data_IF_622455816288
#
_entry.id   IF_622455816288
#
_cell.length_a   1.000
_cell.length_b   1.000
_cell.length_c   1.000
_cell.angle_alpha   90.00
_cell.angle_beta   90.00
_cell.angle_gamma   90.00
#
_symmetry.space_group_name_H-M   'P 1'
#
loop_
_entity.id
_entity.type
_entity.pdbx_description
1 polymer ?
#
# COMPACT_ATOMS: atom_id res chain seq x y z
N UNK A 1 54.22 27.68 -46.16
CA UNK A 1 53.41 27.95 -44.48
C UNK A 1 52.33 27.54 -45.40
N UNK A 2 51.86 26.30 -46.46
CA UNK A 2 51.23 25.03 -46.02
C UNK A 2 49.36 24.85 -45.43
N UNK A 3 48.48 24.55 -45.74
CA UNK A 3 48.19 23.66 -46.65
C UNK A 3 47.19 22.81 -44.93
N UNK A 4 45.68 22.58 -45.53
CA UNK A 4 44.58 21.67 -46.84
C UNK A 4 43.86 21.34 -46.12
N UNK A 5 42.62 21.43 -46.41
CA UNK A 5 41.61 20.74 -47.41
C UNK A 5 40.18 21.16 -47.10
N UNK A 6 39.48 21.73 -47.72
CA UNK A 6 38.07 21.25 -49.08
C UNK A 6 37.28 20.51 -48.58
N UNK A 7 36.15 21.15 -48.82
CA UNK A 7 34.77 20.13 -49.43
C UNK A 7 34.03 19.16 -48.71
N UNK A 8 32.73 19.25 -48.82
CA UNK A 8 31.20 19.60 -50.07
C UNK A 8 30.22 19.60 -49.20
N UNK A 9 29.25 20.25 -49.00
CA UNK A 9 28.28 20.31 -50.77
C UNK A 9 27.19 19.27 -49.77
N UNK A 10 25.63 20.02 -49.79
CA UNK A 10 24.57 18.95 -49.23
C UNK A 10 23.60 19.95 -48.69
N UNK A 11 22.43 20.41 -50.08
CA UNK A 11 21.14 20.71 -49.57
C UNK A 11 19.96 20.25 -49.74
N UNK A 12 18.58 20.68 -49.37
CA UNK A 12 17.58 19.93 -49.90
C UNK A 12 17.43 17.66 -49.41
N UNK A 13 15.89 17.72 -48.96
CA UNK A 13 14.28 18.12 -49.31
C UNK A 13 14.03 17.24 -47.94
N UNK A 14 12.58 17.72 -47.38
CA UNK A 14 11.50 16.88 -47.11
C UNK A 14 11.15 15.35 -47.31
N UNK A 15 10.60 14.52 -46.75
CA UNK A 15 10.27 13.41 -46.76
C UNK A 15 9.17 12.72 -45.91
N UNK A 16 8.06 12.79 -44.87
CA UNK A 16 7.13 11.83 -44.93
C UNK A 16 6.71 11.08 -45.86
N UNK A 17 6.81 9.54 -45.20
CA UNK A 17 5.56 8.41 -45.60
C UNK A 17 5.64 7.43 -44.71
N UNK A 18 4.48 7.24 -44.71
CA UNK A 18 3.91 5.71 -44.28
C UNK A 18 4.06 5.00 -45.13
N UNK A 19 4.24 3.38 -44.98
CA UNK A 19 3.74 1.96 -45.57
C UNK A 19 4.16 1.16 -45.16
N UNK A 20 3.49 -0.11 -44.66
CA UNK A 20 2.01 -0.64 -45.26
C UNK A 20 2.33 -1.89 -45.04
N UNK A 21 1.47 -3.03 -45.20
CA UNK A 21 1.22 -4.38 -45.64
C UNK A 21 2.11 -5.86 -44.93
N UNK A 22 1.79 -6.90 -45.04
CA UNK A 22 0.31 -7.45 -45.24
C UNK A 22 0.20 -8.80 -44.14
N UNK A 23 -1.12 -9.28 -44.63
CA UNK A 23 -1.76 -10.58 -44.49
C UNK A 23 -1.73 -11.88 -45.02
N UNK A 24 -1.49 -13.11 -44.22
CA UNK A 24 -1.85 -14.10 -44.64
C UNK A 24 -2.65 -15.27 -43.40
N UNK A 25 -3.90 -15.46 -43.68
CA UNK A 25 -4.61 -16.44 -43.14
C UNK A 25 -4.75 -18.11 -43.09
N UNK A 26 -4.76 -18.37 -42.37
CA UNK A 26 -5.41 -19.26 -41.42
C UNK A 26 -5.66 -21.05 -42.53
N UNK A 27 -5.88 -22.23 -41.76
CA UNK A 27 -6.94 -22.10 -40.69
C UNK A 27 -6.87 -23.58 -39.76
N UNK A 28 -7.48 -23.40 -38.95
CA UNK A 28 -8.38 -24.66 -38.10
C UNK A 28 -9.02 -24.63 -36.72
N UNK A 29 -10.42 -24.53 -37.12
CA UNK A 29 -11.67 -25.16 -36.24
C UNK A 29 -11.18 -26.07 -35.15
N UNK A 30 -11.39 -26.26 -34.19
CA UNK A 30 -11.72 -27.25 -33.03
C UNK A 30 -12.58 -26.27 -31.52
N UNK A 31 -13.56 -26.88 -31.95
CA UNK A 31 -14.64 -26.79 -30.99
C UNK A 31 -14.62 -27.90 -30.14
N UNK A 32 -14.66 -27.64 -28.55
CA UNK A 32 -15.01 -27.95 -27.21
C UNK A 32 -15.80 -27.00 -26.14
N UNK A 33 -16.35 -27.85 -25.48
CA UNK A 33 -16.98 -26.61 -25.10
C UNK A 33 -16.62 -25.96 -23.35
N UNK A 34 -17.57 -24.90 -23.51
CA UNK A 34 -18.18 -24.14 -22.28
C UNK A 34 -17.98 -25.22 -20.63
N UNK A 35 -16.98 -25.17 -20.09
CA UNK A 35 -17.20 -25.67 -18.66
C UNK A 35 -17.54 -24.48 -18.02
N UNK A 36 -18.74 -24.32 -17.40
CA UNK A 36 -19.07 -23.71 -16.17
C UNK A 36 -18.55 -23.86 -14.92
N UNK A 37 -17.67 -23.12 -14.89
CA UNK A 37 -16.95 -23.34 -13.08
C UNK A 37 -17.45 -23.08 -12.34
N UNK A 38 -18.84 -23.22 -11.65
CA UNK A 38 -19.54 -23.79 -10.49
C UNK A 38 -18.41 -23.03 -9.85
N UNK A 39 -18.06 -22.58 -8.78
CA UNK A 39 -17.49 -21.86 -7.51
C UNK A 39 -17.92 -23.26 -6.23
N UNK A 40 -17.25 -24.50 -6.33
CA UNK A 40 -17.46 -25.38 -5.32
C UNK A 40 -16.52 -24.44 -4.06
N UNK A 41 -17.47 -24.01 -3.37
CA UNK A 41 -17.93 -23.78 -1.97
C UNK A 41 -16.80 -25.11 -1.49
N UNK A 42 -15.70 -25.50 -1.10
CA UNK A 42 -15.01 -26.52 -0.31
C UNK A 42 -15.84 -26.29 1.14
N UNK A 43 -16.49 -26.88 0.84
CA UNK A 43 -16.94 -26.66 2.79
C UNK A 43 -16.49 -27.66 3.38
N UNK A 44 -15.68 -27.03 4.11
CA UNK A 44 -14.14 -27.88 5.24
C UNK A 44 -14.74 -28.75 5.96
N UNK A 45 -14.79 -30.20 6.26
CA UNK A 45 -15.27 -31.24 7.16
C UNK A 45 -15.19 -30.76 8.49
N UNK A 46 -16.00 -30.94 9.35
CA UNK A 46 -16.29 -30.41 10.72
C UNK A 46 -15.03 -30.96 11.61
N UNK A 47 -14.29 -32.18 11.14
CA UNK A 47 -12.86 -32.15 11.63
C UNK A 47 -11.78 -31.66 10.97
N UNK A 48 -12.09 -31.15 9.73
CA UNK A 48 -10.72 -30.27 9.38
C UNK A 48 -10.62 -28.85 9.84
N UNK A 49 -12.31 -28.66 10.01
CA UNK A 49 -12.04 -27.14 10.87
C UNK A 49 -11.60 -26.85 12.52
N UNK A 50 -11.72 -28.24 13.48
CA UNK A 50 -11.38 -28.69 14.26
C UNK A 50 -9.65 -28.70 14.44
N UNK A 51 -8.83 -29.49 13.41
CA UNK A 51 -8.26 -29.30 13.05
C UNK A 51 -7.26 -27.95 12.92
N UNK A 52 -7.58 -27.50 12.29
CA UNK A 52 -7.09 -25.96 11.27
C UNK A 52 -7.14 -25.13 13.28
N UNK A 53 -8.16 -25.31 13.34
CA UNK A 53 -8.56 -24.56 14.50
C UNK A 53 -7.50 -25.24 15.83
N UNK A 54 -7.10 -26.42 16.05
CA UNK A 54 -6.01 -26.90 16.80
C UNK A 54 -4.10 -26.27 16.51
N UNK A 55 -3.77 -26.02 15.25
CA UNK A 55 -3.15 -25.93 14.57
C UNK A 55 -2.94 -24.27 14.96
N UNK A 56 -3.46 -23.72 14.67
CA UNK A 56 -3.65 -22.13 14.99
C UNK A 56 -3.21 -21.75 16.59
N UNK A 57 -4.09 -22.44 17.36
CA UNK A 57 -3.42 -22.55 18.69
C UNK A 57 -2.17 -22.89 19.09
N UNK A 58 -1.78 -23.82 18.49
CA UNK A 58 -0.37 -24.84 18.67
C UNK A 58 0.56 -23.41 18.27
N UNK A 59 0.66 -22.93 16.87
CA UNK A 59 1.27 -22.15 16.37
C UNK A 59 1.37 -20.85 17.27
N UNK A 60 0.35 -20.26 17.84
CA UNK A 60 -0.06 -18.74 18.76
C UNK A 60 1.09 -19.27 19.89
N UNK A 61 0.78 -20.78 20.52
CA UNK A 61 1.47 -20.79 21.76
C UNK A 61 3.20 -20.67 21.22
N UNK A 62 3.39 -21.39 20.36
CA UNK A 62 4.94 -21.82 19.47
C UNK A 62 5.36 -20.38 19.61
N UNK A 63 4.45 -19.12 18.85
CA UNK A 63 4.57 -17.79 18.78
C UNK A 63 5.06 -17.28 20.23
N UNK A 64 4.35 -17.39 21.10
CA UNK A 64 4.09 -16.75 22.57
C UNK A 64 5.72 -16.97 23.13
N UNK A 65 6.40 -18.29 23.35
CA UNK A 65 7.30 -18.44 23.42
C UNK A 65 8.37 -18.24 22.72
N UNK A 66 8.52 -17.41 21.70
CA UNK A 66 9.65 -16.76 20.72
C UNK A 66 9.30 -15.09 21.33
N UNK A 67 8.30 -14.75 21.94
CA UNK A 67 8.90 -13.51 22.83
C UNK A 67 9.25 -12.59 23.49
N UNK A 68 10.73 -12.34 22.76
CA UNK A 68 11.84 -11.92 23.57
C UNK A 68 11.85 -10.30 23.99
N UNK A 69 12.92 -9.45 24.23
CA UNK A 69 13.06 -8.07 24.92
C UNK A 69 13.14 -7.35 23.31
N UNK A 70 13.37 -7.27 22.49
CA UNK A 70 12.50 -7.37 20.96
C UNK A 70 11.40 -7.20 20.93
N UNK A 71 10.79 -8.11 20.22
CA UNK A 71 9.55 -8.16 20.51
C UNK A 71 8.26 -7.20 21.62
N UNK A 72 9.03 -7.05 23.05
CA UNK A 72 8.51 -6.58 23.62
C UNK A 72 8.72 -4.81 23.77
N UNK A 73 9.32 -4.82 22.63
CA UNK A 73 9.61 -3.22 22.34
C UNK A 73 8.70 -2.75 21.63
N UNK A 74 9.14 -3.67 20.42
CA UNK A 74 8.19 -3.44 19.52
C UNK A 74 6.16 -2.99 19.57
N UNK A 75 5.74 -3.97 20.62
CA UNK A 75 4.46 -4.26 21.42
C UNK A 75 4.18 -2.48 22.16
N UNK A 76 5.24 -2.72 22.79
CA UNK A 76 5.13 -1.43 23.61
C UNK A 76 4.59 0.11 22.95
N UNK A 77 5.62 0.10 22.19
CA UNK A 77 5.47 1.55 20.72
C UNK A 77 4.31 0.90 20.26
N UNK A 78 3.69 -0.01 19.70
CA UNK A 78 2.44 -0.35 19.13
C UNK A 78 1.34 0.45 19.69
N UNK A 79 1.60 -0.40 20.92
CA UNK A 79 0.11 -0.34 22.18
C UNK A 79 0.03 1.72 22.73
N UNK A 80 1.47 1.99 22.95
CA UNK A 80 1.20 3.60 22.93
C UNK A 80 1.15 4.44 21.93
N UNK A 81 1.12 3.96 20.54
CA UNK A 81 0.67 4.88 19.62
C UNK A 81 -0.16 4.59 18.79
N UNK A 82 -1.22 3.09 18.80
CA UNK A 82 -2.35 3.32 18.29
C UNK A 82 -3.23 3.08 19.36
N UNK A 83 -3.02 3.34 20.71
CA UNK A 83 -4.11 3.38 22.25
C UNK A 83 -4.29 2.14 22.07
N UNK A 84 -3.46 0.94 22.33
CA UNK A 84 -4.30 -0.18 22.62
C UNK A 84 -3.69 -0.68 23.95
N UNK A 85 -3.78 -1.61 24.72
CA UNK A 85 -3.03 -2.48 25.53
C UNK A 85 -2.23 -3.79 25.27
N UNK A 86 -1.16 -3.57 25.72
CA UNK A 86 0.16 -4.11 25.37
C UNK A 86 -0.52 -6.00 24.79
N UNK A 87 -1.48 -6.35 25.65
CA UNK A 87 -1.56 -7.90 25.54
C UNK A 87 -3.19 -7.21 24.11
N UNK A 88 -3.19 -6.61 23.91
CA UNK A 88 -4.00 -6.99 22.45
C UNK A 88 -3.02 -6.30 21.45
N UNK A 89 -2.27 -5.98 21.92
CA UNK A 89 -1.07 -5.87 20.59
C UNK A 89 -0.62 -7.36 20.32
N UNK A 90 -0.01 -8.16 21.63
CA UNK A 90 0.78 -9.13 21.15
C UNK A 90 -0.13 -10.08 21.19
N UNK A 91 -1.33 -10.83 21.20
CA UNK A 91 -2.24 -11.50 20.53
C UNK A 91 -2.68 -11.26 19.40
N UNK A 92 -2.83 -9.81 18.77
CA UNK A 92 -2.60 -9.50 17.05
C UNK A 92 -1.51 -10.01 16.39
N UNK A 93 -0.40 -9.32 17.11
CA UNK A 93 1.05 -9.94 16.13
C UNK A 93 1.24 -11.67 16.29
N UNK A 94 0.58 -11.97 17.25
CA UNK A 94 1.48 -13.77 17.66
C UNK A 94 0.57 -14.35 16.30
N UNK A 95 -0.91 -14.31 16.56
CA UNK A 95 -1.99 -14.41 15.76
C UNK A 95 -2.14 -13.75 13.83
N UNK A 96 -0.97 -13.06 13.60
CA UNK A 96 -0.58 -12.73 12.01
C UNK A 96 -0.05 -13.82 11.50
N UNK A 97 -0.07 -14.19 10.12
CA UNK A 97 0.38 -15.04 9.98
C UNK A 97 1.69 -14.57 8.83
N UNK A 98 1.61 -13.11 9.24
CA UNK A 98 3.43 -12.40 8.87
C UNK A 98 4.10 -12.27 9.59
N UNK A 99 3.27 -12.73 11.07
CA UNK A 99 5.06 -13.28 11.71
C UNK A 99 6.22 -12.79 11.64
N UNK A 100 6.34 -13.91 10.82
CA UNK A 100 8.21 -14.30 10.94
C UNK A 100 8.57 -12.97 9.99
N UNK A 101 7.96 -11.74 9.66
CA UNK A 101 8.77 -10.75 9.49
C UNK A 101 9.09 -9.96 10.44
N UNK A 102 8.53 -9.86 11.26
CA UNK A 102 9.68 -9.59 12.51
C UNK A 102 11.01 -9.82 13.01
N UNK A 103 11.44 -11.64 12.35
CA UNK A 103 12.48 -11.70 12.92
C UNK A 103 13.13 -11.22 11.65
N UNK A 104 12.70 -11.49 10.19
CA UNK A 104 13.65 -10.67 9.15
C UNK A 104 13.96 -9.30 9.51
N UNK A 105 13.08 -8.59 10.53
CA UNK A 105 13.35 -7.29 10.80
C UNK A 105 14.64 -6.95 11.67
N UNK A 106 15.38 -8.19 12.10
CA UNK A 106 16.21 -7.87 14.00
C UNK A 106 17.27 -8.48 12.94
N UNK A 107 17.29 -9.55 12.00
CA UNK A 107 18.65 -10.02 11.45
C UNK A 107 19.51 -8.80 10.67
N UNK A 108 20.71 -8.90 10.98
CA UNK A 108 21.45 -8.37 10.22
C UNK A 108 21.45 -8.39 8.64
N UNK A 109 21.36 -7.19 8.12
CA UNK A 109 21.28 -6.46 7.03
C UNK A 109 19.77 -7.18 6.74
N UNK A 110 19.11 -7.29 7.53
CA UNK A 110 17.40 -7.62 7.40
C UNK A 110 16.12 -6.32 6.91
N UNK A 111 15.51 -6.55 7.22
CA UNK A 111 14.03 -5.62 6.41
C UNK A 111 14.39 -4.35 7.09
N UNK A 112 14.64 -2.97 6.19
CA UNK A 112 14.76 -1.71 6.66
C UNK A 112 13.28 -1.75 7.55
N UNK A 113 11.95 -1.67 7.08
CA UNK A 113 10.57 -1.24 7.22
C UNK A 113 9.99 -2.51 7.59
N UNK A 114 9.20 -2.17 8.67
CA UNK A 114 7.91 -3.33 9.40
C UNK A 114 7.17 -2.69 9.60
N UNK A 115 6.18 -2.96 9.23
CA UNK A 115 4.67 -2.20 8.34
C UNK A 115 3.86 -2.95 9.32
N UNK A 116 2.67 -2.05 9.85
CA UNK A 116 1.44 -2.55 10.72
C UNK A 116 0.44 -1.89 10.34
N UNK A 117 -0.59 -2.15 9.90
CA UNK A 117 -2.35 -1.57 9.57
C UNK A 117 -2.87 -1.36 10.78
N UNK A 118 -3.70 -0.53 11.22
CA UNK A 118 -4.67 -0.83 11.79
C UNK A 118 -6.31 0.10 11.29
N UNK A 119 -7.00 -0.84 10.85
CA UNK A 119 -7.91 -0.19 10.12
C UNK A 119 -8.85 -1.16 10.55
N UNK A 120 -10.31 -0.44 9.82
CA UNK A 120 -11.41 -1.26 9.85
C UNK A 120 -11.56 -2.26 8.46
N UNK A 121 -11.28 -3.75 9.10
CA UNK A 121 -11.83 -4.92 7.71
C UNK A 121 -12.89 -5.29 7.99
N UNK A 122 -13.37 -5.40 6.85
CA UNK A 122 -14.72 -6.27 6.73
C UNK A 122 -14.31 -7.86 6.70
N UNK A 123 -14.94 -7.90 8.05
CA UNK A 123 -14.94 -9.59 8.73
C UNK A 123 -15.97 -10.10 7.29
N UNK A 124 -15.84 -11.03 6.46
CA UNK A 124 -16.48 -11.93 6.03
C UNK A 124 -15.93 -12.96 7.50
N UNK A 125 -17.36 -12.96 7.80
CA UNK A 125 -17.19 -14.08 8.68
C UNK A 125 -17.92 -15.81 8.21
N UNK A 126 -16.62 -15.95 7.72
CA UNK A 126 -16.33 -17.70 6.99
C UNK A 126 -17.33 -18.38 7.86
N UNK A 127 -18.89 -18.26 7.70
CA UNK A 127 -19.31 -18.77 8.41
C UNK A 127 -19.94 -19.63 9.50
N UNK A 128 -18.88 -19.06 11.03
CA UNK A 128 -18.78 -19.38 11.96
C UNK A 128 -20.33 -18.86 12.64
N UNK A 129 -21.60 -19.42 12.69
CA UNK A 129 -22.59 -19.81 13.52
C UNK A 129 -23.72 -19.70 12.78
N UNK A 130 -24.26 -20.67 12.33
CA UNK A 130 -25.86 -20.81 12.20
C UNK A 130 -26.71 -20.98 13.09
N UNK A 131 -26.36 -19.59 13.40
CA UNK A 131 -27.87 -19.24 14.34
C UNK A 131 -27.94 -17.42 13.09
N UNK A 132 -29.14 -17.77 11.90
CA UNK A 132 -29.23 -16.51 11.09
C UNK A 132 -30.59 -15.90 12.05
N UNK A 133 -29.80 -15.04 12.56
CA UNK A 133 -30.75 -14.09 12.80
C UNK A 133 -30.63 -12.38 11.35
N UNK A 134 -31.30 -12.31 10.63
CA UNK A 134 -31.31 -11.67 9.75
C UNK A 134 -30.95 -9.84 9.87
N UNK A 135 -30.70 -9.85 11.40
CA UNK A 135 -30.04 -8.45 11.98
C UNK A 135 -28.80 -8.03 12.48
N UNK A 136 -27.94 -8.97 12.06
CA UNK A 136 -26.31 -8.70 12.13
C UNK A 136 -26.18 -8.33 11.21
N UNK A 137 -25.86 -6.82 11.41
CA UNK A 137 -24.82 -5.89 10.57
C UNK A 137 -23.54 -6.32 10.75
N UNK A 138 -22.57 -6.51 9.95
CA UNK A 138 -21.13 -6.90 9.95
C UNK A 138 -20.84 -5.44 9.83
N UNK A 139 -20.54 -5.07 11.24
CA UNK A 139 -19.69 -4.19 12.32
C UNK A 139 -18.50 -3.87 11.67
N UNK A 140 -17.86 -2.93 11.30
CA UNK A 140 -16.71 -2.80 10.94
C UNK A 140 -15.89 -2.87 11.98
N UNK A 141 -14.94 -3.93 12.07
CA UNK A 141 -14.04 -4.45 13.31
C UNK A 141 -12.51 -3.78 13.15
N UNK A 142 -12.20 -2.47 13.58
CA UNK A 142 -10.78 -2.39 13.61
C UNK A 142 -9.70 -3.47 14.09
N UNK A 143 -8.87 -3.81 12.92
CA UNK A 143 -7.59 -5.03 13.35
C UNK A 143 -6.20 -4.22 13.02
N UNK A 144 -5.52 -4.59 14.12
CA UNK A 144 -4.17 -4.33 13.97
C UNK A 144 -3.48 -5.89 12.99
N UNK A 145 -2.57 -5.72 11.94
CA UNK A 145 -1.99 -6.65 11.22
C UNK A 145 -0.86 -6.35 10.55
N UNK A 146 0.27 -7.31 10.04
CA UNK A 146 1.81 -7.00 9.51
C UNK A 146 1.23 -6.83 8.13
N UNK A 147 1.73 -6.31 7.79
CA UNK A 147 1.52 -5.74 6.37
C UNK A 147 3.18 -5.39 4.91
N UNK A 148 3.02 -5.72 4.17
CA UNK A 148 4.57 -5.49 3.39
C UNK A 148 3.97 -4.09 2.64
N UNK A 149 2.69 -3.81 2.71
CA UNK A 149 2.38 -2.61 1.98
C UNK A 149 1.68 -1.63 0.59
N UNK A 150 1.74 -3.69 -0.05
CA UNK A 150 1.87 -3.40 -1.59
C UNK A 150 0.34 -4.18 -1.98
N UNK A 151 -0.52 -4.71 -1.27
CA UNK A 151 -1.15 -5.55 -1.60
C UNK A 151 -2.99 -5.61 -0.78
N UNK A 152 -2.41 -4.87 0.14
CA UNK A 152 -3.52 -4.23 0.61
C UNK A 152 -4.02 -3.30 0.78
N UNK A 153 -5.63 -2.76 0.90
CA UNK A 153 -5.65 -1.37 0.52
C UNK A 153 -6.06 -0.75 1.91
N UNK A 154 -4.99 0.59 2.25
CA UNK A 154 -5.01 1.46 3.21
C UNK A 154 -6.03 2.18 3.52
N UNK A 155 -6.76 2.03 4.59
CA UNK A 155 -7.73 2.92 5.09
C UNK A 155 -7.55 3.37 6.91
N UNK A 156 -6.72 3.85 7.37
CA UNK A 156 -6.82 3.96 9.08
C UNK A 156 -5.01 4.33 9.43
N UNK A 157 -4.85 3.73 10.22
CA UNK A 157 -3.75 4.08 10.72
C UNK A 157 -2.29 3.31 10.19
N UNK A 158 -1.42 3.35 10.04
CA UNK A 158 0.54 2.95 9.28
C UNK A 158 1.07 3.21 10.73
N UNK A 159 1.56 2.74 11.10
CA UNK A 159 2.07 2.36 12.38
C UNK A 159 3.48 1.16 11.53
N UNK A 160 4.85 2.10 11.99
CA UNK A 160 5.96 1.56 11.19
C UNK A 160 6.82 1.54 12.11
N UNK A 161 7.74 0.53 11.84
CA UNK A 161 9.61 0.79 12.47
C UNK A 161 10.41 0.76 11.40
N UNK A 162 11.47 1.79 11.61
CA UNK A 162 12.48 2.34 10.19
C UNK A 162 13.85 1.97 11.33
N UNK A 163 14.51 1.30 10.29
CA UNK A 163 16.31 1.17 10.28
C UNK A 163 17.30 1.36 9.89
N UNK A 164 17.61 2.62 10.00
CA UNK A 164 18.65 3.52 9.24
C UNK A 164 20.24 2.07 9.12
N UNK A 165 20.14 1.34 9.98
CA UNK A 165 21.77 0.60 9.84
C UNK A 165 21.78 -1.22 9.86
N UNK A 166 22.40 -1.82 9.22
CA UNK A 166 23.00 -3.34 8.98
C UNK A 166 23.04 -3.94 9.67
N UNK A 167 23.15 -3.34 10.88
CA UNK A 167 23.57 -4.31 12.48
C UNK A 167 22.18 -5.03 12.63
N UNK A 168 22.99 -6.35 13.89
CA UNK A 168 21.68 -7.43 14.19
C UNK A 168 20.44 -6.16 14.93
N UNK A 169 19.87 -6.56 15.10
CA UNK A 169 18.79 -5.74 16.17
C UNK A 169 18.68 -6.74 17.38
N UNK A 170 19.35 -6.39 19.05
CA UNK A 170 19.41 -6.97 19.97
C UNK A 170 18.36 -6.49 20.73
N UNK A 171 18.10 -7.13 21.63
CA UNK A 171 16.88 -6.29 22.95
C UNK A 171 18.04 -5.02 23.63
N UNK A 172 19.33 -4.74 23.39
CA UNK A 172 20.10 -4.32 23.84
C UNK A 172 20.28 -2.73 22.96
N UNK A 173 20.01 -2.87 21.87
CA UNK A 173 20.28 -1.74 20.69
C UNK A 173 19.23 -1.24 19.95
N UNK A 174 18.04 -1.86 20.23
CA UNK A 174 16.63 -2.05 19.62
C UNK A 174 16.17 -0.45 19.61
N UNK A 175 16.02 0.54 20.90
CA UNK A 175 15.69 1.28 20.99
C UNK A 175 16.73 2.64 20.58
N UNK A 176 17.88 2.34 20.51
CA UNK A 176 18.62 3.17 19.11
C UNK A 176 19.12 3.08 17.49
N UNK A 177 18.57 1.61 17.52
CA UNK A 177 18.75 1.16 16.22
C UNK A 177 17.54 1.41 15.25
N UNK A 178 16.44 1.40 15.96
CA UNK A 178 14.85 1.35 15.42
C UNK A 178 14.49 2.60 15.72
N UNK A 179 14.23 3.58 14.93
CA UNK A 179 12.64 4.23 15.02
C UNK A 179 11.47 4.00 14.84
N UNK A 180 10.80 4.50 15.53
CA UNK A 180 9.18 4.02 15.20
C UNK A 180 8.21 5.60 14.93
N UNK A 181 7.35 4.97 14.08
CA UNK A 181 6.89 6.36 13.31
C UNK A 181 5.06 6.05 12.71
N UNK A 182 4.29 6.79 12.88
CA UNK A 182 2.81 6.64 12.20
C UNK A 182 2.47 7.46 11.87
N UNK A 183 1.60 6.94 10.67
CA UNK A 183 1.40 7.90 9.52
C UNK A 183 -0.58 7.64 10.06
N UNK A 184 -1.76 8.84 9.97
CA UNK A 184 -3.26 8.18 9.52
C UNK A 184 -3.12 8.66 8.49
N UNK A 185 -4.60 7.89 8.02
CA UNK A 185 -4.51 8.43 6.81
C UNK A 185 -6.67 7.71 6.53
N UNK A 186 -7.36 8.78 7.09
CA UNK A 186 -8.50 8.58 7.23
C UNK A 186 -9.19 8.44 6.07
N UNK A 187 -10.16 7.51 5.60
CA UNK A 187 -10.72 7.30 4.63
C UNK A 187 -10.01 6.78 3.97
N UNK A 188 -8.68 6.45 3.68
CA UNK A 188 -8.20 6.40 2.53
C UNK A 188 -7.36 7.42 1.97
N UNK A 189 -7.44 8.12 2.26
CA UNK A 189 -6.68 9.64 2.00
C UNK A 189 -5.19 9.35 2.30
N UNK A 190 -4.51 9.18 1.62
CA UNK A 190 -3.12 9.06 2.00
C UNK A 190 -2.44 9.87 1.46
N UNK A 191 -2.64 11.20 0.49
CA UNK A 191 -2.15 11.82 -0.16
C UNK A 191 -1.98 13.20 1.44
N UNK A 192 -3.27 13.38 2.03
CA UNK A 192 -3.45 13.82 3.01
C UNK A 192 -3.02 13.76 4.43
N UNK A 193 -2.85 12.41 4.11
CA UNK A 193 -2.38 12.17 5.84
C UNK A 193 -0.73 12.13 5.54
N UNK A 194 -0.25 11.71 4.39
CA UNK A 194 1.56 12.21 4.01
C UNK A 194 1.78 13.62 4.60
N UNK A 195 0.54 14.51 3.28
CA UNK A 195 0.44 15.98 3.82
C UNK A 195 0.79 16.43 5.28
N UNK A 196 0.08 16.31 5.76
CA UNK A 196 -0.33 16.38 7.21
C UNK A 196 1.23 16.26 8.14
N UNK A 197 1.72 15.01 7.99
CA UNK A 197 2.41 14.82 8.47
C UNK A 197 3.73 15.04 8.04
N UNK A 198 3.88 15.62 6.73
CA UNK A 198 5.35 16.42 6.63
C UNK A 198 5.34 18.00 7.15
N UNK A 199 4.07 18.44 7.07
CA UNK A 199 3.58 19.73 7.43
C UNK A 199 3.83 20.34 8.90
N UNK A 200 3.20 19.20 9.87
CA UNK A 200 3.09 19.41 10.79
C UNK A 200 3.95 18.67 11.71
N UNK A 201 4.73 17.81 11.37
CA UNK A 201 5.74 17.17 11.86
C UNK A 201 7.25 17.27 11.30
N UNK A 202 7.42 16.57 10.36
CA UNK A 202 8.64 16.82 9.83
C UNK A 202 9.29 17.96 9.13
N UNK A 203 8.57 18.61 8.38
CA UNK A 203 9.25 20.04 8.30
C UNK A 203 9.52 21.12 9.49
N UNK A 204 8.67 21.46 10.79
CA UNK A 204 8.74 21.94 12.20
C UNK A 204 10.10 20.99 12.56
N UNK A 205 10.56 19.87 12.41
CA UNK A 205 11.59 18.87 13.35
C UNK A 205 12.70 19.06 12.30
N UNK A 206 12.95 19.39 11.07
CA UNK A 206 13.92 20.04 10.21
C UNK A 206 14.62 21.68 10.23
N UNK A 207 13.27 22.09 10.36
CA UNK A 207 13.72 23.64 10.57
C UNK A 207 13.72 23.94 12.60
N UNK A 208 13.77 23.06 12.83
CA UNK A 208 14.28 22.99 14.37
C UNK A 208 15.69 22.65 14.41
N UNK A 209 16.00 21.80 13.72
CA UNK A 209 17.44 20.49 13.87
C UNK A 209 18.77 21.69 14.19
N UNK A 210 19.43 21.48 15.37
CA UNK A 210 21.07 22.24 15.19
C UNK A 210 21.63 21.52 14.70
N UNK A 211 21.72 19.99 14.23
CA UNK A 211 23.01 19.48 14.33
C UNK A 211 22.47 18.98 12.49
N UNK A 212 23.35 19.37 11.61
CA UNK A 212 23.23 18.96 10.14
C UNK A 212 24.16 18.14 9.81
N UNK A 213 24.67 17.20 10.90
CA UNK A 213 26.14 16.52 10.39
C UNK A 213 27.71 17.32 10.38
N UNK A 214 28.15 17.05 9.16
CA UNK A 214 28.57 17.93 8.42
C UNK A 214 28.38 19.36 7.73
N UNK A 215 27.53 19.86 7.82
CA UNK A 215 27.30 21.52 7.41
C UNK A 215 27.24 22.28 8.85
N UNK A 216 28.63 22.91 9.44
CA UNK A 216 28.45 23.39 11.05
C UNK A 216 27.63 24.87 10.64
N UNK A 217 27.39 25.38 9.72
CA UNK A 217 26.57 26.18 9.66
C UNK A 217 25.09 26.60 9.50
N UNK A 218 24.47 24.98 9.63
CA UNK A 218 22.95 24.76 9.53
C UNK A 218 22.01 25.59 9.07
N UNK A 219 21.10 26.10 10.01
CA UNK A 219 20.16 26.81 8.56
C UNK A 219 20.49 28.10 7.81
N UNK A 220 21.58 28.36 8.22
CA UNK A 220 22.32 29.54 7.58
C UNK A 220 23.25 28.81 5.93
N UNK A 221 23.18 27.55 5.83
CA UNK A 221 23.39 26.99 4.67
C UNK A 221 22.87 27.16 3.88
N UNK A 222 23.01 28.06 2.97
CA UNK A 222 22.18 27.89 1.61
C UNK A 222 21.54 26.10 0.81
N UNK A 223 22.45 25.87 0.95
CA UNK A 223 21.68 23.83 0.18
C UNK A 223 21.40 23.41 1.10
N UNK A 224 21.16 23.61 2.79
CA UNK A 224 20.48 23.34 4.00
C UNK A 224 19.08 24.87 3.50
N UNK A 225 18.86 25.70 3.13
CA UNK A 225 17.26 26.01 2.95
C UNK A 225 17.09 25.74 1.40
N UNK A 226 17.78 25.48 0.26
CA UNK A 226 17.46 24.82 -0.89
C UNK A 226 16.83 23.62 -1.00
N UNK A 227 17.03 22.90 0.34
CA UNK A 227 16.69 21.37 0.71
C UNK A 227 15.44 21.61 1.44
N UNK A 228 15.54 22.43 2.37
CA UNK A 228 13.99 22.96 2.90
C UNK A 228 13.35 23.24 2.03
N UNK A 229 13.47 24.30 1.00
CA UNK A 229 12.37 24.87 0.15
C UNK A 229 12.14 23.42 -0.50
N UNK A 230 12.89 22.97 -1.23
CA UNK A 230 12.90 21.82 -2.02
C UNK A 230 11.44 20.30 -1.30
N UNK A 231 11.41 20.12 -0.22
CA UNK A 231 10.67 19.69 0.70
C UNK A 231 9.14 20.50 0.99
N UNK A 232 9.24 21.98 1.20
CA UNK A 232 8.11 22.59 1.02
C UNK A 232 7.33 23.02 -0.11
N UNK A 233 7.84 22.73 -1.35
CA UNK A 233 7.64 22.46 -2.77
C UNK A 233 6.66 21.45 -2.69
N UNK A 234 7.62 19.88 -2.59
CA UNK A 234 7.34 19.09 -2.46
C UNK A 234 5.49 18.82 -2.00
N UNK A 235 5.49 19.40 -0.56
CA UNK A 235 4.61 18.99 -0.12
C UNK A 235 3.12 20.43 -0.51
N UNK A 236 4.14 21.41 -1.37
CA UNK A 236 2.37 21.99 -2.31
C UNK A 236 2.51 21.53 -3.43
N UNK A 237 3.17 20.81 -3.83
CA UNK A 237 2.52 19.81 -5.17
C UNK A 237 1.74 18.68 -4.76
N UNK A 238 1.49 17.69 -3.46
CA UNK A 238 0.97 16.85 -2.95
C UNK A 238 -0.12 17.92 -2.29
N UNK A 239 -0.18 18.67 -2.04
CA UNK A 239 -1.57 19.46 -1.94
C UNK A 239 -2.32 19.83 -3.24
N UNK A 240 -1.64 20.23 -4.14
CA UNK A 240 -2.58 20.27 -5.67
C UNK A 240 -2.89 19.00 -5.84
N UNK A 241 -1.86 18.22 -5.99
CA UNK A 241 -2.51 17.10 -6.09
C UNK A 241 -3.82 15.56 -5.69
N UNK A 242 -3.62 16.14 -4.41
CA UNK A 242 -4.66 16.11 -3.62
C UNK A 242 -6.16 17.02 -4.26
N UNK A 243 -6.48 17.58 -4.22
CA UNK A 243 -7.03 19.06 -4.85
C UNK A 243 -7.66 17.84 -5.72
N UNK A 244 -6.63 18.36 -6.74
CA UNK A 244 -7.46 17.96 -8.36
C UNK A 244 -7.54 16.57 -8.18
N UNK A 245 -7.50 15.45 -7.56
CA UNK A 245 -7.88 13.98 -7.45
C UNK A 245 -9.61 14.15 -6.83
N UNK A 246 -9.42 15.24 -5.01
CA UNK A 246 -10.89 15.10 -5.19
C UNK A 246 -11.49 16.23 -6.05
N UNK A 247 -11.55 16.94 -6.73
CA UNK A 247 -12.16 17.64 -7.90
C UNK A 247 -12.72 16.54 -8.97
N UNK A 248 -11.91 15.24 -9.14
CA UNK A 248 -12.33 14.48 -9.88
C UNK A 248 -13.81 14.26 -10.70
N UNK A 249 -14.61 14.49 -11.39
CA UNK A 249 -15.46 14.07 -11.60
C UNK A 249 -15.53 11.88 -12.38
N UNK A 250 -15.90 11.54 -11.47
CA UNK A 250 -16.15 9.57 -11.85
C UNK A 250 -17.18 9.75 -12.65
N UNK A 251 -17.02 9.63 -14.03
CA UNK A 251 -17.91 9.09 -15.07
C UNK A 251 -18.33 8.08 -14.93
N UNK A 252 -19.43 7.47 -14.29
CA UNK A 252 -20.75 6.08 -14.23
C UNK A 252 -20.75 5.54 -15.54
N UNK A 253 -20.44 4.58 -15.68
CA UNK A 253 -20.69 3.02 -17.04
C UNK A 253 -22.29 3.63 -17.11
N UNK A 254 -22.60 4.02 -18.33
CA UNK A 254 -24.09 3.77 -18.75
C UNK A 254 -24.23 2.50 -19.28
N UNK A 255 -25.19 1.57 -18.74
CA UNK A 255 -25.88 0.21 -19.11
C UNK A 255 -26.40 0.85 -20.61
N UNK A 256 -26.04 0.83 -21.63
CA UNK A 256 -26.23 1.12 -22.85
C UNK A 256 -27.26 0.07 -23.03
N UNK A 257 -27.70 -1.17 -22.84
CA UNK A 257 -27.99 -1.96 -22.80
C UNK A 257 -29.82 -2.05 -22.55
N UNK A 258 -29.54 -1.37 -21.62
CA UNK A 258 -31.14 -0.42 -20.85
C UNK A 258 -31.82 0.87 -22.21
N UNK A 259 -31.13 1.28 -22.40
CA UNK A 259 -31.14 2.13 -23.67
C UNK A 259 -31.35 1.77 -25.10
N UNK A 260 -30.73 0.97 -25.08
CA UNK A 260 -30.86 0.09 -26.16
C UNK A 260 -31.57 -1.04 -26.56
N UNK A 261 -32.07 -1.43 -25.52
CA UNK A 261 -33.32 -2.57 -25.80
C UNK A 261 -34.49 -1.55 -25.94
N UNK A 262 -34.29 -0.64 -25.81
CA UNK A 262 -35.93 0.27 -25.87
C UNK A 262 -36.41 0.45 -27.18
N UNK A 263 -34.93 0.99 -28.05
CA UNK A 263 -35.09 0.95 -29.62
C UNK A 263 -35.36 0.21 -30.45
N UNK A 264 -36.38 -0.23 -30.54
CA UNK A 264 -36.64 -1.27 -31.51
C UNK A 264 -37.45 -1.16 -32.85
N UNK A 265 -37.74 0.00 -33.52
CA UNK A 265 -38.32 0.34 -34.37
C UNK A 265 -37.46 1.39 -34.72
N UNK A 266 -37.88 2.09 -36.31
CA UNK A 266 -36.96 3.00 -36.94
C UNK A 266 -37.39 4.45 -36.39
N UNK A 267 -38.67 4.51 -36.08
CA UNK A 267 -39.49 5.58 -35.68
C UNK A 267 -38.89 6.01 -34.28
N UNK A 268 -38.39 4.96 -33.15
CA UNK A 268 -38.09 5.49 -32.08
C UNK A 268 -36.64 6.55 -32.01
N UNK A 269 -35.43 5.79 -32.95
CA UNK A 269 -34.35 6.46 -33.68
C UNK A 269 -34.75 8.25 -33.53
N UNK A 270 -36.18 8.16 -34.05
CA UNK A 270 -36.07 9.69 -34.45
C UNK A 270 -36.21 10.46 -32.90
N UNK A 271 -37.17 9.83 -32.27
CA UNK A 271 -37.65 10.40 -30.58
C UNK A 271 -36.39 10.39 -29.57
N UNK A 272 -35.11 10.21 -29.70
CA UNK A 272 -34.41 9.64 -29.10
C UNK A 272 -32.95 10.77 -28.85
N UNK A 273 -33.34 11.44 -30.09
CA UNK A 273 -32.31 12.40 -30.84
C UNK A 273 -32.39 13.78 -30.21
#
# INVERSE_FOLDING_TARGET
TESKYHRHGGNLKTRSTELGSAVTESPLTTVLPASTTVKKSTVLSSEGRKELAKQAKVTKEERRTQIDGRHKYLISRLADGIDLSEQEVEEAIISDDKFQLIEQFFVPSGLKKLLFFYQDILQQKSNASLRSDPSTNTLPQKKLFITMGSTENFAGTCAFFLRTSDKVITASNISQEVNFGMLDCPNGNTLQGLEFFLTQIMIPALKSQQNWGAVKEGLKNSQIQDFLYAVDRFVGTLSSSRQNIEDKIQLTKVDIDIYVSNLQNPSDYITAG
#
